data_IF_326273412457
#
_entry.id   IF_326273412457
#
_cell.length_a   1.000
_cell.length_b   1.000
_cell.length_c   1.000
_cell.angle_alpha   90.00
_cell.angle_beta   90.00
_cell.angle_gamma   90.00
#
_symmetry.space_group_name_H-M   'P 1'
#
loop_
_entity.id
_entity.type
_entity.pdbx_description
1 polymer ?
#
# COMPACT_ATOMS: atom_id res chain seq x y z
N UNK A 1 4.89 24.31 24.85
CA UNK A 1 4.99 25.52 24.30
C UNK A 1 6.03 25.93 24.55
N UNK A 2 7.80 25.80 24.06
CA UNK A 2 8.78 26.28 24.02
C UNK A 2 9.34 27.93 24.20
N UNK A 3 10.69 28.39 24.86
CA UNK A 3 10.37 29.38 24.93
C UNK A 3 10.77 30.17 23.55
N UNK A 4 10.59 29.48 22.24
CA UNK A 4 11.22 29.88 21.06
C UNK A 4 9.43 30.32 19.97
N UNK A 5 8.81 29.76 21.28
CA UNK A 5 7.10 30.15 20.53
C UNK A 5 7.19 28.68 19.88
N UNK A 6 7.87 27.61 19.46
CA UNK A 6 7.27 25.95 19.21
C UNK A 6 6.59 25.70 20.28
N UNK A 7 5.78 24.47 19.47
CA UNK A 7 4.73 23.67 20.50
C UNK A 7 4.33 22.60 19.83
N UNK A 8 4.80 21.45 20.82
CA UNK A 8 4.36 20.28 20.77
C UNK A 8 3.11 19.55 20.58
N UNK A 9 2.16 19.26 20.25
CA UNK A 9 0.71 19.11 20.32
C UNK A 9 0.55 17.22 20.34
N UNK A 10 0.12 16.44 20.99
CA UNK A 10 -0.32 14.96 20.87
C UNK A 10 -1.42 15.40 20.84
N UNK A 11 -2.16 14.24 19.72
CA UNK A 11 -3.45 13.85 19.11
C UNK A 11 -3.39 12.57 18.58
N UNK A 12 -4.73 11.91 19.22
CA UNK A 12 -5.43 11.22 18.42
C UNK A 12 -6.46 10.42 17.57
N UNK A 13 -6.61 9.76 16.69
CA UNK A 13 -7.20 9.49 15.78
C UNK A 13 -7.93 8.56 15.66
N UNK A 14 -9.06 8.13 16.20
CA UNK A 14 -9.63 6.67 16.63
C UNK A 14 -10.29 6.67 15.40
N UNK A 15 -11.51 7.54 15.07
CA UNK A 15 -12.21 7.85 14.14
C UNK A 15 -12.23 8.84 13.31
N UNK A 16 -12.74 8.40 11.51
CA UNK A 16 -12.50 9.46 10.80
C UNK A 16 -12.71 11.02 11.21
N UNK A 17 -13.66 11.44 11.78
CA UNK A 17 -14.55 12.49 12.16
C UNK A 17 -13.42 13.00 13.18
N UNK A 18 -12.49 12.73 13.78
CA UNK A 18 -11.63 12.97 14.84
C UNK A 18 -10.60 13.99 13.93
N UNK A 19 -10.12 13.86 13.13
CA UNK A 19 -9.89 14.53 12.18
C UNK A 19 -10.42 16.30 12.01
N UNK A 20 -11.10 16.67 12.83
CA UNK A 20 -11.98 17.49 12.70
C UNK A 20 -11.14 19.00 13.96
N UNK A 21 -10.57 17.93 14.82
CA UNK A 21 -9.67 18.40 15.85
C UNK A 21 -8.83 18.86 15.45
N UNK A 22 -8.75 18.73 14.31
CA UNK A 22 -7.02 19.07 13.05
C UNK A 22 -7.40 20.34 12.32
N UNK A 23 -8.37 19.96 12.28
CA UNK A 23 -9.28 21.12 11.40
C UNK A 23 -8.65 22.70 11.51
N UNK A 24 -8.38 23.23 10.48
CA UNK A 24 -7.82 24.70 10.38
C UNK A 24 -6.46 25.53 11.00
N UNK A 25 -5.45 23.68 11.92
CA UNK A 25 -4.37 23.53 12.13
C UNK A 25 -3.32 24.04 10.83
N UNK A 26 -1.67 24.47 11.17
CA UNK A 26 -1.03 24.11 10.32
C UNK A 26 0.00 23.60 11.04
N UNK A 27 0.99 22.15 10.35
CA UNK A 27 1.32 20.90 11.03
C UNK A 27 2.65 21.66 10.04
N UNK A 28 3.86 21.80 10.99
CA UNK A 28 5.07 21.86 10.14
C UNK A 28 5.78 20.64 10.48
N UNK A 29 6.01 19.88 10.99
CA UNK A 29 6.17 18.28 11.62
C UNK A 29 5.59 17.92 11.91
N UNK A 30 4.59 16.52 11.14
CA UNK A 30 3.89 15.66 12.00
C UNK A 30 5.23 14.26 12.12
N UNK A 31 4.78 13.56 13.09
CA UNK A 31 5.03 12.33 13.53
C UNK A 31 3.88 11.43 13.93
N UNK A 32 3.66 10.17 12.79
CA UNK A 32 2.68 9.60 13.01
C UNK A 32 2.80 7.77 13.37
N UNK A 33 2.90 7.59 14.69
CA UNK A 33 2.96 6.39 15.34
C UNK A 33 1.56 5.63 15.26
N UNK A 34 2.29 3.87 14.20
CA UNK A 34 1.45 3.24 14.30
C UNK A 34 0.16 3.67 13.02
N UNK A 35 0.69 4.09 11.92
CA UNK A 35 0.31 4.27 10.72
C UNK A 35 -0.67 3.41 10.18
N UNK A 36 -0.15 2.17 9.87
CA UNK A 36 -1.05 1.24 9.76
C UNK A 36 -1.91 0.91 10.32
N UNK A 37 -2.48 1.35 11.77
CA UNK A 37 -4.00 1.40 12.06
C UNK A 37 -4.52 2.56 11.61
N UNK A 38 -4.65 3.67 11.20
CA UNK A 38 -5.25 4.79 10.91
C UNK A 38 -5.93 4.46 9.53
N UNK A 39 -6.84 4.98 8.98
CA UNK A 39 -7.53 5.08 7.61
C UNK A 39 -6.88 6.07 6.32
N UNK A 40 -6.54 5.32 5.13
CA UNK A 40 -6.53 6.19 3.98
C UNK A 40 -6.88 7.98 4.31
N UNK A 41 -7.92 7.81 4.96
CA UNK A 41 -8.78 9.09 4.66
C UNK A 41 -7.98 10.24 6.04
N UNK A 42 -7.40 9.71 7.29
CA UNK A 42 -7.12 10.37 8.20
C UNK A 42 -5.71 10.55 7.93
N UNK A 43 -5.08 9.90 7.24
CA UNK A 43 -3.90 9.92 6.56
C UNK A 43 -3.25 11.03 5.62
N UNK A 44 -4.37 11.40 4.68
CA UNK A 44 -4.66 11.73 3.67
C UNK A 44 -4.87 12.98 4.10
N UNK A 45 -5.59 13.45 5.50
CA UNK A 45 -5.91 14.56 6.25
C UNK A 45 -5.00 15.20 6.86
N UNK A 46 -4.39 14.82 7.13
CA UNK A 46 -2.76 14.91 8.24
C UNK A 46 -2.11 15.88 6.99
N UNK A 47 -1.80 15.03 6.05
CA UNK A 47 -0.92 15.59 5.29
C UNK A 47 -1.63 16.54 4.34
N UNK A 48 -2.89 16.90 4.61
CA UNK A 48 -3.68 18.62 3.94
C UNK A 48 -3.26 19.43 5.02
N UNK A 49 -2.96 18.79 6.09
CA UNK A 49 -2.74 20.31 7.11
C UNK A 49 -1.43 20.57 7.17
N UNK A 50 -0.45 20.08 6.22
CA UNK A 50 0.83 20.24 6.35
C UNK A 50 1.53 21.20 5.36
N UNK A 51 2.02 21.95 5.99
CA UNK A 51 2.45 23.38 5.37
C UNK A 51 2.84 24.44 5.99
N UNK A 52 3.65 25.38 5.31
CA UNK A 52 4.52 26.59 6.17
C UNK A 52 3.86 27.64 5.53
N UNK A 53 2.83 28.52 6.52
CA UNK A 53 2.34 30.07 6.72
C UNK A 53 3.60 30.73 6.43
N UNK A 54 4.63 30.73 7.32
CA UNK A 54 5.52 31.32 7.24
C UNK A 54 6.66 31.54 6.40
N UNK A 55 6.49 33.07 5.88
CA UNK A 55 7.22 33.32 4.44
C UNK A 55 9.15 33.22 4.93
N UNK A 56 8.90 33.67 6.02
CA UNK A 56 10.52 33.44 6.44
C UNK A 56 11.42 32.13 6.30
N UNK A 57 10.18 30.86 6.89
CA UNK A 57 10.78 29.67 7.40
C UNK A 57 11.14 29.12 5.46
N UNK A 58 10.41 29.31 4.91
CA UNK A 58 10.12 28.73 3.44
C UNK A 58 11.49 29.60 3.10
N UNK A 59 12.06 30.71 3.00
CA UNK A 59 13.11 31.36 2.91
C UNK A 59 14.56 30.65 3.38
N UNK A 60 14.44 29.94 4.25
CA UNK A 60 15.66 29.24 4.94
C UNK A 60 15.25 28.12 4.34
N UNK A 61 14.73 27.62 3.50
CA UNK A 61 14.42 26.19 2.82
C UNK A 61 14.23 25.32 4.06
N UNK A 62 13.03 25.71 4.89
CA UNK A 62 12.53 25.54 5.75
C UNK A 62 10.88 24.03 4.94
N UNK A 63 10.92 22.91 5.32
CA UNK A 63 9.67 22.03 4.53
C UNK A 63 9.05 21.47 5.17
N UNK A 64 7.94 21.45 5.38
CA UNK A 64 6.82 20.29 6.11
C UNK A 64 7.62 19.03 5.98
N UNK A 65 7.52 18.28 7.08
CA UNK A 65 7.98 16.84 7.35
C UNK A 65 6.92 15.91 7.94
N UNK A 66 6.45 14.92 7.06
CA UNK A 66 5.76 13.77 8.16
C UNK A 66 6.92 12.60 8.15
N UNK A 67 6.58 12.13 8.74
CA UNK A 67 7.38 10.55 9.88
C UNK A 67 6.18 9.68 10.16
N UNK A 68 6.07 8.92 9.10
CA UNK A 68 5.48 7.42 9.99
C UNK A 68 6.12 6.66 10.28
N UNK A 69 5.32 6.06 11.34
CA UNK A 69 6.13 4.55 11.64
C UNK A 69 4.95 3.45 11.39
N UNK A 70 5.49 2.28 10.87
CA UNK A 70 4.00 1.39 10.73
C UNK A 70 4.63 -0.39 10.49
N UNK A 71 3.62 -0.86 11.01
CA UNK A 71 3.78 -2.39 11.04
C UNK A 71 2.96 -3.22 9.49
N UNK A 72 3.72 -4.24 8.89
CA UNK A 72 3.22 -4.60 8.10
C UNK A 72 1.57 -5.34 9.27
N UNK A 73 0.67 -5.07 8.00
CA UNK A 73 -0.97 -5.44 8.46
C UNK A 73 -1.76 -4.45 8.76
N UNK A 74 -2.67 -4.32 9.59
CA UNK A 74 -3.90 -3.02 9.78
C UNK A 74 -4.71 -2.22 8.70
N UNK A 75 -5.42 -1.36 9.28
CA UNK A 75 -6.22 -1.56 7.92
C UNK A 75 -5.88 -0.25 6.83
N UNK A 76 -4.65 0.42 6.84
CA UNK A 76 -3.98 1.12 5.96
C UNK A 76 -3.02 -0.08 5.26
N UNK A 77 -2.53 -1.25 5.88
CA UNK A 77 -1.70 -1.83 5.16
C UNK A 77 -1.23 -2.16 3.02
N UNK A 78 -2.03 -2.24 2.22
CA UNK A 78 -2.37 -1.83 1.28
C UNK A 78 -2.23 -0.40 0.59
N UNK A 79 -2.84 0.05 1.21
CA UNK A 79 -2.66 1.80 1.41
C UNK A 79 -1.17 2.63 1.41
N UNK A 80 -0.30 1.93 2.70
CA UNK A 80 1.02 2.22 2.48
C UNK A 80 1.71 1.03 1.69
N UNK A 81 1.37 -0.40 1.49
CA UNK A 81 2.65 -0.53 0.92
C UNK A 81 2.23 -0.04 -0.91
N UNK A 82 1.69 0.48 -1.02
CA UNK A 82 1.27 0.65 -2.44
C UNK A 82 1.86 2.05 -3.10
N UNK A 83 1.97 3.36 -1.88
CA UNK A 83 2.02 4.45 -1.94
C UNK A 83 3.53 4.49 -1.19
N UNK A 84 4.33 3.85 -0.65
CA UNK A 84 5.50 3.99 -0.22
C UNK A 84 6.35 2.94 -0.18
N UNK A 85 6.24 1.42 -0.02
CA UNK A 85 6.71 0.41 -0.13
C UNK A 85 7.31 0.20 -2.11
N UNK A 86 6.52 -0.28 -2.64
CA UNK A 86 6.07 -0.47 -3.93
C UNK A 86 7.11 0.46 -5.31
N UNK A 87 6.69 1.78 -4.96
CA UNK A 87 7.22 2.66 -5.78
C UNK A 87 8.73 2.90 -6.29
N UNK A 88 9.39 2.33 -4.84
CA UNK A 88 10.91 2.33 -5.40
C UNK A 88 11.66 1.11 -4.18
N UNK A 89 13.14 0.98 -4.46
CA UNK A 89 13.59 -0.41 -3.28
C UNK A 89 13.58 0.71 -2.19
N UNK A 90 13.70 0.03 -1.14
CA UNK A 90 13.91 0.50 0.34
C UNK A 90 15.32 1.58 0.39
N UNK A 91 15.31 2.81 0.89
CA UNK A 91 16.68 3.78 1.02
C UNK A 91 16.40 4.32 -0.22
N UNK A 92 15.90 4.48 -1.23
CA UNK A 92 15.74 5.03 -2.25
C UNK A 92 14.71 6.01 -2.30
N UNK A 93 14.97 7.52 -2.59
CA UNK A 93 14.12 8.81 -3.16
C UNK A 93 12.97 7.92 -3.98
N UNK A 94 11.80 8.50 -3.80
CA UNK A 94 10.79 8.70 -5.11
C UNK A 94 9.80 9.97 -4.86
N UNK A 95 8.85 10.33 -5.53
CA UNK A 95 7.87 11.18 -5.39
C UNK A 95 6.77 10.93 -5.42
N UNK A 96 5.68 11.20 -3.94
CA UNK A 96 4.77 10.87 -3.31
C UNK A 96 3.73 11.67 -4.06
N UNK A 97 3.25 11.28 -5.34
CA UNK A 97 2.70 12.04 -6.62
C UNK A 97 1.21 12.26 -6.06
N UNK A 98 0.38 12.05 -4.97
CA UNK A 98 -0.66 12.23 -4.21
C UNK A 98 -0.33 13.95 -3.59
N UNK A 99 0.35 14.15 -3.22
CA UNK A 99 0.71 15.39 -2.59
C UNK A 99 1.53 16.32 -4.01
N UNK A 100 1.07 16.27 -5.30
CA UNK A 100 1.83 17.16 -6.40
C UNK A 100 0.04 18.37 -6.70
N UNK A 101 0.40 19.67 -6.97
CA UNK A 101 -0.27 20.67 -7.24
C UNK A 101 -0.58 20.17 -8.67
N UNK A 102 -1.86 20.33 -8.53
CA UNK A 102 -2.59 19.18 -10.21
C UNK A 102 -2.42 20.66 -10.85
N UNK A 103 -1.98 21.85 -10.75
CA UNK A 103 -1.86 23.35 -11.71
C UNK A 103 -0.55 23.42 -12.18
N UNK A 104 0.09 22.81 -11.44
CA UNK A 104 1.92 22.70 -11.60
C UNK A 104 2.57 21.94 -12.55
N UNK A 105 2.49 21.73 -13.63
CA UNK A 105 3.11 20.23 -14.24
C UNK A 105 5.08 20.22 -13.58
N UNK A 106 5.75 21.14 -13.16
CA UNK A 106 6.54 21.44 -12.40
C UNK A 106 6.27 20.40 -11.35
N UNK A 107 5.67 20.66 -10.60
CA UNK A 107 5.73 19.54 -9.44
C UNK A 107 5.47 18.40 -9.41
N UNK A 108 6.67 17.90 -8.68
CA UNK A 108 6.78 16.17 -9.04
C UNK A 108 6.28 15.54 -7.57
N UNK A 109 5.55 16.35 -6.79
CA UNK A 109 5.28 16.03 -5.31
C UNK A 109 6.45 15.90 -3.91
N UNK A 110 5.66 15.17 -3.01
CA UNK A 110 7.08 15.42 -1.93
C UNK A 110 7.63 14.30 -2.14
N UNK A 111 9.20 15.00 -1.93
CA UNK A 111 10.54 14.08 -1.77
C UNK A 111 10.20 12.79 -0.64
N UNK A 112 10.03 11.35 -0.96
CA UNK A 112 9.70 10.51 -0.43
C UNK A 112 10.46 9.24 -0.33
N UNK A 113 10.67 8.60 0.98
CA UNK A 113 11.60 7.57 0.86
C UNK A 113 11.17 6.52 2.26
N UNK A 114 10.88 4.80 2.18
CA UNK A 114 11.11 4.01 2.88
C UNK A 114 12.50 3.42 3.56
N UNK A 115 12.46 3.90 4.57
CA UNK A 115 13.42 2.84 5.79
C UNK A 115 12.84 1.20 6.17
N UNK A 116 13.26 0.74 6.07
CA UNK A 116 12.83 -0.47 6.62
C UNK A 116 13.54 -0.83 7.56
N UNK A 117 12.89 -1.17 8.58
CA UNK A 117 13.55 -1.98 10.20
C UNK A 117 12.90 -2.97 10.41
N UNK A 118 13.65 -4.29 10.88
CA UNK A 118 13.69 -5.79 11.20
C UNK A 118 13.95 -5.65 12.84
N UNK A 119 13.16 -6.53 13.49
CA UNK A 119 13.13 -6.37 15.04
C UNK A 119 14.59 -7.09 15.53
N UNK A 120 15.64 -7.34 14.60
CA UNK A 120 17.12 -7.80 14.96
C UNK A 120 17.86 -6.69 14.58
N UNK A 121 17.39 -5.26 13.60
CA UNK A 121 18.08 -4.32 13.62
C UNK A 121 18.37 -3.54 15.40
N UNK A 122 17.05 -4.14 16.31
CA UNK A 122 17.64 -3.59 17.62
C UNK A 122 18.50 -4.44 18.21
N UNK A 123 19.73 -3.80 18.61
CA UNK A 123 20.76 -4.43 19.34
C UNK A 123 20.68 -4.98 21.18
N UNK A 124 19.72 -4.00 21.22
CA UNK A 124 19.36 -3.68 22.95
C UNK A 124 17.71 -4.87 22.98
N UNK A 125 16.85 -5.10 22.16
CA UNK A 125 15.89 -5.98 22.42
C UNK A 125 16.31 -7.14 23.30
N UNK A 126 15.54 -7.33 24.34
CA UNK A 126 15.77 -8.59 24.54
C UNK A 126 15.18 -9.68 23.98
N UNK A 127 16.18 -10.60 24.02
CA UNK A 127 15.78 -12.49 23.11
C UNK A 127 14.71 -12.88 23.19
N UNK A 128 14.01 -12.78 24.78
CA UNK A 128 12.91 -13.69 24.41
C UNK A 128 11.46 -12.52 24.18
N UNK A 129 11.74 -11.45 23.55
CA UNK A 129 10.83 -10.72 22.99
C UNK A 129 10.67 -11.37 21.34
N UNK A 130 11.24 -12.07 20.98
CA UNK A 130 11.11 -12.95 19.66
C UNK A 130 10.11 -13.89 19.83
N UNK A 131 10.09 -14.46 21.64
CA UNK A 131 8.92 -15.58 21.52
C UNK A 131 7.58 -14.73 21.79
N UNK A 132 7.29 -13.74 21.92
CA UNK A 132 6.31 -13.15 22.16
C UNK A 132 4.84 -13.58 20.91
N UNK A 133 5.85 -13.17 19.89
CA UNK A 133 5.13 -13.16 19.11
C UNK A 133 4.77 -14.45 18.31
N UNK A 134 5.40 -15.68 18.99
CA UNK A 134 4.79 -17.29 18.83
C UNK A 134 3.11 -17.30 19.39
N UNK A 135 3.25 -16.41 20.09
CA UNK A 135 1.36 -16.48 20.00
C UNK A 135 0.12 -15.78 18.83
N UNK A 136 0.80 -15.45 18.13
CA UNK A 136 0.43 -14.73 16.60
C UNK A 136 0.48 -15.84 15.77
N UNK A 137 -0.51 -15.57 14.70
CA UNK A 137 -0.62 -16.61 13.44
C UNK A 137 1.04 -16.47 12.67
N UNK A 138 1.49 -17.48 12.39
CA UNK A 138 2.56 -17.73 12.04
C UNK A 138 3.27 -16.94 11.26
N UNK A 139 2.48 -16.48 9.70
CA UNK A 139 2.72 -15.28 9.24
C UNK A 139 2.48 -14.10 9.63
N UNK A 140 1.54 -13.91 9.89
CA UNK A 140 1.81 -12.23 11.24
C UNK A 140 2.96 -12.04 11.80
N UNK A 141 3.63 -13.41 12.53
CA UNK A 141 4.79 -12.79 13.54
C UNK A 141 5.99 -13.15 12.79
N UNK A 142 5.81 -13.80 11.83
CA UNK A 142 7.11 -13.46 11.04
C UNK A 142 7.11 -12.27 9.86
N UNK A 143 6.09 -11.94 9.54
CA UNK A 143 5.75 -10.10 9.16
C UNK A 143 6.01 -9.26 9.90
N UNK A 144 5.70 -9.53 11.48
CA UNK A 144 5.85 -8.36 12.25
C UNK A 144 7.63 -8.43 12.93
N UNK A 145 8.03 -9.58 12.66
CA UNK A 145 9.56 -9.85 13.03
C UNK A 145 10.71 -9.16 11.97
N UNK A 146 10.08 -9.49 10.11
CA UNK A 146 10.99 -9.29 9.22
C UNK A 146 10.55 -8.50 8.66
N UNK A 147 9.47 -7.54 8.83
CA UNK A 147 8.73 -6.12 8.12
C UNK A 147 8.77 -6.86 6.76
N UNK A 148 7.95 -7.91 6.55
CA UNK A 148 7.84 -8.70 5.68
C UNK A 148 6.34 -7.73 4.72
N UNK A 149 6.34 -6.83 4.07
CA UNK A 149 4.76 -5.78 3.25
C UNK A 149 4.37 -7.26 2.54
N UNK A 150 5.03 -7.62 2.20
CA UNK A 150 4.18 -8.72 1.48
C UNK A 150 3.21 -9.84 1.88
N UNK A 151 3.35 -9.42 3.12
CA UNK A 151 2.10 -10.38 3.55
C UNK A 151 0.44 -10.05 3.35
N UNK A 152 0.05 -10.87 3.49
CA UNK A 152 -1.72 -10.56 3.00
C UNK A 152 -1.97 -11.34 4.28
N UNK A 153 -2.73 -10.31 5.09
CA UNK A 153 -3.06 -10.65 6.46
C UNK A 153 -4.64 -10.98 5.87
N UNK A 154 -5.08 -11.88 6.44
CA UNK A 154 -6.57 -12.46 6.44
C UNK A 154 -6.84 -13.18 5.37
N UNK A 155 -5.45 -13.48 3.83
CA UNK A 155 -5.62 -14.14 2.74
C UNK A 155 -5.65 -15.27 2.83
N UNK A 156 -6.98 -16.04 2.43
CA UNK A 156 -7.62 -17.37 2.20
C UNK A 156 -6.33 -18.26 2.25
N UNK A 157 -5.33 -17.68 0.82
CA UNK A 157 -4.35 -18.37 0.22
C UNK A 157 -3.01 -17.84 1.28
N UNK A 158 -2.81 -17.07 2.17
CA UNK A 158 -1.59 -16.74 2.96
C UNK A 158 -0.41 -17.91 2.84
N UNK A 159 -1.19 -18.76 3.57
CA UNK A 159 0.11 -19.83 4.07
C UNK A 159 0.61 -20.78 3.20
N UNK A 160 0.12 -20.77 1.80
CA UNK A 160 0.78 -21.74 0.74
C UNK A 160 1.00 -20.77 -0.69
N UNK A 161 0.35 -19.18 -0.60
CA UNK A 161 1.13 -18.25 -1.50
C UNK A 161 2.74 -18.36 -1.49
N UNK A 162 3.36 -18.20 -2.50
CA UNK A 162 4.74 -18.09 -2.71
C UNK A 162 5.62 -17.26 -3.78
N UNK A 163 5.61 -16.21 -4.05
CA UNK A 163 5.89 -15.19 -4.88
C UNK A 163 6.69 -15.92 -6.16
N UNK A 164 7.89 -16.44 -5.33
CA UNK A 164 8.75 -17.01 -6.10
C UNK A 164 8.43 -18.47 -6.53
N UNK A 165 7.23 -18.89 -6.24
CA UNK A 165 6.48 -20.30 -6.79
C UNK A 165 5.37 -20.17 -8.13
N UNK A 166 4.92 -18.86 -6.92
CA UNK A 166 3.46 -18.45 -8.55
C UNK A 166 3.75 -17.64 -8.93
N UNK A 167 4.35 -16.73 -9.16
CA UNK A 167 4.97 -15.96 -10.03
C UNK A 167 6.04 -15.98 -10.63
N UNK A 168 5.74 -16.37 -12.35
CA UNK A 168 6.38 -17.02 -13.01
C UNK A 168 6.88 -15.35 -13.84
N UNK A 169 7.94 -15.80 -15.31
CA UNK A 169 8.38 -15.06 -15.77
C UNK A 169 7.98 -15.05 -17.20
N UNK A 170 6.97 -13.79 -17.46
CA UNK A 170 6.26 -14.25 -19.17
C UNK A 170 6.74 -14.73 -20.15
N UNK A 171 5.74 -15.25 -20.40
CA UNK A 171 5.93 -16.19 -21.63
C UNK A 171 4.73 -16.08 -22.53
N UNK A 172 5.06 -16.74 -23.81
CA UNK A 172 4.23 -16.28 -24.87
C UNK A 172 3.02 -18.00 -24.44
N UNK A 173 1.92 -17.51 -24.48
CA UNK A 173 0.93 -18.83 -24.53
C UNK A 173 0.61 -19.72 -25.65
N UNK A 174 1.07 -21.17 -25.54
CA UNK A 174 1.52 -21.58 -26.65
C UNK A 174 -0.24 -22.06 -27.45
N UNK A 175 -0.13 -22.01 -28.18
CA UNK A 175 -1.82 -21.58 -28.66
C UNK A 175 -2.73 -22.97 -28.89
N UNK A 176 -1.78 -24.17 -28.78
CA UNK A 176 -2.61 -25.60 -28.36
C UNK A 176 -3.28 -25.85 -26.96
N UNK A 177 -2.75 -24.43 -26.02
CA UNK A 177 -3.41 -24.75 -24.51
C UNK A 177 -4.81 -24.44 -24.28
N UNK A 178 -5.79 -25.47 -23.43
CA UNK A 178 -6.84 -24.65 -23.42
C UNK A 178 -6.97 -23.29 -22.48
N UNK A 179 -7.88 -22.56 -23.01
CA UNK A 179 -7.88 -21.11 -22.60
C UNK A 179 -9.38 -21.14 -21.71
N UNK A 180 -9.49 -20.27 -20.67
CA UNK A 180 -10.77 -20.19 -20.24
C UNK A 180 -11.03 -18.83 -19.52
N UNK A 181 -11.79 -17.94 -19.32
CA UNK A 181 -12.15 -16.80 -18.34
C UNK A 181 -12.42 -16.80 -16.96
N UNK A 182 -12.13 -16.59 -15.78
CA UNK A 182 -13.12 -16.19 -14.73
C UNK A 182 -13.82 -14.71 -15.03
N UNK A 183 -14.51 -14.52 -14.07
CA UNK A 183 -15.56 -13.49 -14.03
C UNK A 183 -16.24 -13.13 -13.08
N UNK A 184 -16.03 -12.65 -11.71
CA UNK A 184 -16.97 -11.82 -10.76
C UNK A 184 -17.20 -10.54 -10.88
N UNK A 185 -18.25 -10.51 -10.33
CA UNK A 185 -19.28 -9.34 -10.83
C UNK A 185 -19.36 -8.70 -9.68
N UNK A 186 -18.80 -7.08 -10.01
CA UNK A 186 -19.03 -6.19 -9.31
C UNK A 186 -19.03 -4.50 -9.72
N UNK A 187 -19.92 -3.66 -9.40
CA UNK A 187 -19.79 -2.64 -9.53
C UNK A 187 -20.45 -1.63 -8.51
N UNK A 188 -20.34 -1.17 -7.63
CA UNK A 188 -20.25 -0.67 -5.81
C UNK A 188 -18.91 -1.06 -5.87
N UNK A 189 -18.75 -2.33 -5.46
CA UNK A 189 -16.90 -3.21 -5.33
C UNK A 189 -16.43 -3.73 -6.80
N UNK A 190 -15.16 -3.39 -6.74
CA UNK A 190 -14.52 -3.96 -8.32
C UNK A 190 -15.04 -5.01 -8.34
N UNK A 191 -15.06 -5.33 -9.48
CA UNK A 191 -15.10 -7.03 -10.40
C UNK A 191 -14.05 -7.22 -10.84
N UNK A 192 -13.91 -8.49 -11.16
CA UNK A 192 -12.39 -9.20 -11.50
C UNK A 192 -12.51 -9.99 -12.64
N UNK A 193 -12.04 -9.61 -13.81
CA UNK A 193 -11.55 -10.60 -14.99
C UNK A 193 -10.47 -11.56 -15.21
N UNK A 194 -10.46 -12.92 -15.15
CA UNK A 194 -8.91 -13.02 -15.28
C UNK A 194 -9.41 -14.35 -16.23
N UNK A 195 -8.06 -14.18 -17.20
CA UNK A 195 -7.51 -14.99 -18.30
C UNK A 195 -6.77 -15.74 -18.52
N UNK A 196 -6.89 -17.30 -18.38
CA UNK A 196 -5.87 -18.46 -17.96
C UNK A 196 -6.18 -19.03 -18.98
N UNK A 197 -4.92 -20.00 -18.93
CA UNK A 197 -4.27 -21.05 -19.73
C UNK A 197 -3.88 -22.20 -18.93
N UNK A 198 -4.20 -23.45 -19.23
CA UNK A 198 -4.33 -24.57 -18.74
C UNK A 198 -2.82 -25.01 -19.30
N UNK A 199 -1.82 -25.60 -18.50
CA UNK A 199 -0.56 -25.72 -19.22
C UNK A 199 -0.73 -27.01 -19.57
N UNK A 200 0.44 -27.58 -21.07
CA UNK A 200 0.05 -28.81 -21.63
C UNK A 200 1.62 -29.04 -22.17
N UNK A 201 2.42 -29.53 -21.83
CA UNK A 201 3.52 -29.96 -22.55
C UNK A 201 4.51 -28.99 -22.34
N UNK A 202 5.00 -28.18 -21.45
CA UNK A 202 6.12 -27.00 -20.59
C UNK A 202 7.14 -27.26 -20.02
N UNK A 203 7.91 -27.34 -20.56
CA UNK A 203 9.26 -27.51 -19.39
C UNK A 203 9.22 -26.93 -17.75
N UNK A 204 9.04 -25.88 -17.84
CA UNK A 204 8.92 -25.27 -16.47
C UNK A 204 7.84 -25.59 -15.43
N UNK A 205 6.50 -25.91 -16.47
CA UNK A 205 4.98 -25.60 -15.52
C UNK A 205 4.41 -26.87 -16.02
N UNK A 206 4.11 -27.40 -14.31
CA UNK A 206 3.36 -28.68 -14.58
C UNK A 206 2.12 -28.70 -15.36
N UNK A 207 1.98 -29.98 -16.04
CA UNK A 207 0.75 -30.26 -16.78
C UNK A 207 -0.80 -30.19 -16.27
N UNK A 208 -1.34 -29.52 -16.76
CA UNK A 208 -2.51 -28.96 -15.73
C UNK A 208 -2.53 -28.07 -15.07
N UNK A 209 -1.17 -27.24 -14.64
CA UNK A 209 -1.53 -25.81 -14.04
C UNK A 209 -1.99 -24.77 -14.61
N UNK A 210 -2.99 -23.99 -13.62
CA UNK A 210 -3.50 -22.96 -14.04
C UNK A 210 -2.37 -21.82 -14.64
N UNK A 211 -2.59 -21.01 -15.88
CA UNK A 211 -1.44 -20.08 -15.69
C UNK A 211 -2.40 -18.79 -16.13
N UNK A 212 -2.51 -17.69 -14.96
CA UNK A 212 -2.84 -16.92 -15.42
C UNK A 212 -1.89 -15.61 -16.30
N UNK A 213 -2.16 -15.35 -17.25
CA UNK A 213 -1.80 -14.31 -18.50
C UNK A 213 -1.73 -13.02 -18.74
N UNK A 214 -3.58 -13.01 -18.03
CA UNK A 214 -4.40 -11.56 -17.88
C UNK A 214 -4.67 -11.27 -16.96
N UNK A 215 -5.30 -9.98 -16.61
CA UNK A 215 -6.18 -9.61 -15.58
C UNK A 215 -6.53 -8.09 -15.76
N UNK A 216 -7.97 -7.96 -15.52
CA UNK A 216 -9.22 -6.87 -15.82
C UNK A 216 -9.71 -6.78 -14.54
N UNK A 217 -9.02 -5.87 -13.22
CA UNK A 217 -9.55 -5.46 -12.14
C UNK A 217 -10.30 -3.95 -12.07
N UNK A 218 -11.35 -4.24 -11.92
CA UNK A 218 -12.34 -2.96 -12.19
C UNK A 218 -12.32 -1.85 -11.02
N UNK A 219 -11.74 -2.03 -10.70
CA UNK A 219 -11.35 -0.59 -9.38
C UNK A 219 -10.85 0.88 -9.31
N UNK A 220 -11.67 1.55 -8.99
CA UNK A 220 -11.08 2.97 -8.85
C UNK A 220 -10.10 3.36 -8.55
N UNK A 221 -8.75 2.59 -8.34
CA UNK A 221 -7.74 2.75 -7.41
C UNK A 221 -8.28 3.14 -5.96
N UNK A 222 -9.58 3.21 -5.33
CA UNK A 222 -9.79 3.17 -4.17
C UNK A 222 -9.98 1.95 -3.70
N UNK A 223 -10.23 1.65 -2.15
CA UNK A 223 -9.90 0.21 -1.81
C UNK A 223 -11.36 -0.07 -1.87
N UNK A 224 -12.16 -1.06 -2.51
CA UNK A 224 -13.24 -1.73 -2.38
C UNK A 224 -13.81 -1.02 -3.19
N UNK A 225 -13.73 0.22 -4.26
CA UNK A 225 -14.44 0.98 -4.95
C UNK A 225 -14.19 0.77 -6.29
N UNK A 226 -15.63 0.05 -6.58
CA UNK A 226 -15.59 -0.59 -7.82
C UNK A 226 -15.40 0.80 -8.97
N UNK A 227 -15.68 0.68 -10.48
CA UNK A 227 -15.88 1.59 -11.56
C UNK A 227 -17.35 2.19 -11.76
N UNK A 228 -18.43 1.52 -11.07
CA UNK A 228 -19.51 1.31 -11.58
C UNK A 228 -19.84 1.61 -12.99
N UNK A 229 -19.02 0.38 -13.70
CA UNK A 229 -19.77 0.20 -15.10
C UNK A 229 -21.10 -1.08 -15.12
N UNK A 230 -21.98 -0.22 -16.11
CA UNK A 230 -22.85 -1.36 -16.52
C UNK A 230 -22.22 -2.77 -17.24
N UNK A 231 -23.12 -3.79 -16.76
CA UNK A 231 -22.92 -5.19 -17.70
C UNK A 231 -22.53 -4.92 -18.97
N UNK A 232 -23.13 -4.74 -19.61
CA UNK A 232 -22.58 -4.41 -21.05
C UNK A 232 -21.45 -3.70 -21.18
N UNK A 233 -21.37 -2.43 -20.74
CA UNK A 233 -19.83 -1.76 -21.03
C UNK A 233 -18.90 -2.67 -20.25
N UNK A 234 -19.32 -3.81 -19.37
CA UNK A 234 -18.04 -4.58 -19.47
C UNK A 234 -17.80 -5.56 -19.71
N UNK A 235 -18.85 -6.49 -20.06
CA UNK A 235 -19.02 -7.26 -21.74
C UNK A 235 -18.30 -6.67 -22.84
N UNK A 236 -18.41 -5.31 -22.91
CA UNK A 236 -17.88 -5.04 -23.96
C UNK A 236 -15.88 -4.86 -24.24
N UNK A 237 -15.89 -4.87 -22.82
CA UNK A 237 -14.50 -4.62 -22.21
C UNK A 237 -14.04 -5.91 -22.00
N UNK A 238 -14.30 -6.87 -21.94
CA UNK A 238 -13.76 -8.64 -22.06
C UNK A 238 -13.77 -8.87 -23.84
N UNK A 239 -14.71 -8.71 -24.46
CA UNK A 239 -14.58 -8.52 -25.66
C UNK A 239 -12.88 -8.02 -26.97
N UNK A 240 -12.92 -6.96 -26.09
CA UNK A 240 -12.29 -5.98 -26.74
C UNK A 240 -10.51 -6.34 -26.32
N UNK A 241 -9.97 -6.88 -25.10
CA UNK A 241 -8.68 -7.53 -24.39
C UNK A 241 -8.48 -8.96 -24.93
#
# INVERSE_FOLDING_TARGET
EFYNGSSIQFQYLERDSDCDRIQGTEIHIALVDEAGQMTPYQLGYIKSRMRLGNFEAKQQGFLPRLVMTANPGGQSHNFLKALYIDPAPAESYFFDHTMRDPNNAADKGWLTMYIPAKMTDNKYIDPSYASSFSALPEELGRALREGDWDLVVGSFFGDVWKRDLHVIRPFEIPINWTKFRSFDWGSASPFSVGWWAVADGHDDIPDGALVRYREWYGSSGRPNVGLRMTAEEVGAGIRAR
#
